data_IF_727985592260
#
_entry.id   IF_727985592260
#
_cell.length_a   1.000
_cell.length_b   1.000
_cell.length_c   1.000
_cell.angle_alpha   90.00
_cell.angle_beta   90.00
_cell.angle_gamma   90.00
#
_symmetry.space_group_name_H-M   'P 1'
#
loop_
_entity.id
_entity.type
_entity.pdbx_description
1 polymer ?
#
# COMPACT_ATOMS: atom_id res chain seq x y z
N UNK A 1 46.05 -39.91 -72.20
CA UNK A 1 46.08 -39.12 -70.53
C UNK A 1 45.07 -37.68 -71.23
N UNK A 2 43.93 -37.81 -70.38
CA UNK A 2 42.94 -36.64 -70.07
C UNK A 2 42.21 -36.85 -69.11
N UNK A 3 43.04 -36.31 -67.81
CA UNK A 3 42.74 -36.06 -66.70
C UNK A 3 41.37 -35.49 -66.46
N UNK A 4 40.00 -35.56 -65.89
CA UNK A 4 39.14 -34.39 -65.63
C UNK A 4 39.26 -34.52 -64.54
N UNK A 5 39.33 -32.78 -64.58
CA UNK A 5 39.37 -32.24 -62.95
C UNK A 5 37.86 -32.02 -63.00
N UNK A 6 37.00 -32.39 -61.70
CA UNK A 6 35.80 -31.41 -61.76
C UNK A 6 36.52 -30.72 -60.26
N UNK A 7 36.17 -29.09 -60.49
CA UNK A 7 36.34 -28.34 -59.41
C UNK A 7 34.71 -27.80 -58.72
N UNK A 8 35.12 -28.32 -57.41
CA UNK A 8 33.65 -28.65 -56.84
C UNK A 8 33.45 -26.97 -56.55
N UNK A 9 32.67 -26.02 -56.42
CA UNK A 9 32.41 -25.00 -56.33
C UNK A 9 32.10 -24.43 -54.98
N UNK A 10 32.23 -24.63 -53.56
CA UNK A 10 31.50 -25.53 -52.74
C UNK A 10 31.11 -23.54 -52.24
N UNK A 11 29.97 -22.90 -52.31
CA UNK A 11 29.64 -21.91 -51.96
C UNK A 11 29.27 -22.49 -50.13
N UNK A 12 30.40 -21.56 -49.67
CA UNK A 12 30.13 -21.54 -48.04
C UNK A 12 28.97 -20.20 -47.57
N UNK A 13 27.45 -20.63 -47.64
CA UNK A 13 26.34 -19.77 -46.90
C UNK A 13 27.07 -19.50 -45.17
N UNK A 14 27.49 -18.20 -45.12
CA UNK A 14 28.01 -18.13 -43.68
C UNK A 14 26.71 -17.42 -43.27
N UNK A 15 25.85 -18.33 -42.32
CA UNK A 15 24.77 -18.21 -41.15
C UNK A 15 25.35 -16.94 -40.17
N UNK A 16 25.08 -15.94 -40.66
CA UNK A 16 25.37 -14.70 -39.18
C UNK A 16 24.26 -14.93 -39.13
N UNK A 17 24.48 -15.76 -37.32
CA UNK A 17 23.60 -15.65 -36.47
C UNK A 17 23.26 -14.48 -35.90
N UNK A 18 22.41 -13.59 -36.32
CA UNK A 18 21.83 -12.42 -35.88
C UNK A 18 21.31 -12.92 -34.26
N UNK A 19 21.90 -12.77 -33.57
CA UNK A 19 21.68 -12.70 -32.05
C UNK A 19 20.80 -10.93 -31.40
N UNK A 20 19.59 -11.50 -32.02
CA UNK A 20 18.36 -10.24 -31.41
C UNK A 20 18.66 -10.50 -30.05
N UNK A 21 19.44 -9.28 -29.29
CA UNK A 21 19.51 -9.19 -27.87
C UNK A 21 17.90 -8.97 -27.77
N UNK A 22 17.28 -9.76 -27.19
CA UNK A 22 16.30 -9.84 -26.17
C UNK A 22 16.26 -8.02 -25.16
N UNK A 23 15.70 -7.00 -25.88
CA UNK A 23 15.75 -5.88 -24.41
C UNK A 23 16.15 -6.49 -22.98
N UNK A 24 16.87 -6.21 -22.72
CA UNK A 24 17.06 -6.98 -20.89
C UNK A 24 15.91 -6.21 -20.27
N UNK A 25 14.83 -6.64 -19.84
CA UNK A 25 13.68 -6.78 -18.89
C UNK A 25 14.56 -5.58 -18.13
N UNK A 26 13.52 -4.37 -17.98
CA UNK A 26 14.23 -3.68 -16.61
C UNK A 26 14.19 -3.75 -15.50
N UNK A 27 15.01 -3.77 -14.61
CA UNK A 27 14.82 -4.21 -12.84
C UNK A 27 13.75 -4.12 -12.28
N UNK A 28 13.38 -4.50 -11.46
CA UNK A 28 11.66 -4.56 -10.91
C UNK A 28 12.13 -3.34 -10.01
N UNK A 29 11.15 -1.94 -9.83
CA UNK A 29 11.52 -0.88 -8.73
C UNK A 29 11.71 -1.99 -7.12
N UNK A 30 12.71 -1.69 -6.60
CA UNK A 30 12.71 -1.53 -5.24
C UNK A 30 11.75 -0.17 -4.35
N UNK A 31 11.23 -0.61 -3.46
CA UNK A 31 10.49 0.59 -2.10
C UNK A 31 11.54 1.15 -1.79
N UNK A 32 11.66 1.99 -1.20
CA UNK A 32 11.92 3.46 -0.30
C UNK A 32 12.83 2.25 0.75
N UNK A 33 14.19 2.96 1.56
CA UNK A 33 14.24 2.33 2.75
C UNK A 33 13.40 2.53 3.98
N UNK A 34 13.11 1.43 4.65
CA UNK A 34 12.29 0.90 5.68
C UNK A 34 10.73 1.20 5.54
N UNK A 35 10.41 1.09 4.24
CA UNK A 35 8.95 0.49 3.83
C UNK A 35 8.93 -1.09 3.36
N UNK A 36 8.07 -1.42 3.43
CA UNK A 36 7.25 -2.54 3.11
C UNK A 36 6.20 -2.90 2.32
N UNK A 37 6.07 -3.92 1.71
CA UNK A 37 4.52 -3.77 0.78
C UNK A 37 4.25 -4.62 1.52
N UNK A 38 2.96 -5.04 2.25
CA UNK A 38 2.53 -5.92 3.26
C UNK A 38 1.12 -6.15 1.89
N UNK A 39 0.70 -7.27 2.11
CA UNK A 39 -0.20 -8.34 1.17
C UNK A 39 -1.12 -8.63 2.75
N UNK A 40 -2.31 -8.22 2.22
CA UNK A 40 -3.77 -9.25 2.90
C UNK A 40 -4.65 -10.19 2.48
N UNK A 41 -4.90 -11.49 3.06
CA UNK A 41 -5.24 -12.49 2.32
C UNK A 41 -6.58 -12.46 1.69
N UNK A 42 -7.12 -13.07 1.23
CA UNK A 42 -8.60 -13.16 0.76
C UNK A 42 -8.87 -14.78 0.42
N UNK A 43 -9.55 -15.65 1.10
CA UNK A 43 -9.43 -16.63 0.91
C UNK A 43 -10.56 -17.38 0.19
N UNK A 44 -10.11 -18.39 -0.92
CA UNK A 44 -11.16 -19.46 -1.18
C UNK A 44 -10.71 -20.66 -1.30
N UNK A 45 -10.21 -21.41 -0.66
CA UNK A 45 -9.73 -22.06 -0.03
C UNK A 45 -7.96 -22.73 0.03
N UNK A 46 -7.29 -22.15 -0.40
CA UNK A 46 -5.87 -22.09 -0.24
C UNK A 46 -5.59 -21.39 1.25
N UNK A 47 -4.96 -21.92 2.31
CA UNK A 47 -4.34 -21.23 3.27
C UNK A 47 -2.95 -20.09 2.91
N UNK A 48 -3.77 -18.99 2.32
CA UNK A 48 -2.87 -17.61 2.58
C UNK A 48 -3.04 -16.76 3.55
N UNK A 49 -1.11 -15.99 4.19
CA UNK A 49 -1.49 -15.06 5.40
C UNK A 49 -2.67 -14.04 5.45
N UNK A 50 -3.15 -14.46 6.28
CA UNK A 50 -3.77 -13.27 6.56
C UNK A 50 -3.44 -11.85 6.44
N UNK A 51 -2.13 -11.88 6.46
CA UNK A 51 -0.96 -10.38 6.65
C UNK A 51 0.07 -10.90 6.27
N UNK A 52 1.15 -11.19 5.10
CA UNK A 52 1.84 -11.35 4.45
C UNK A 52 2.88 -9.90 3.85
N UNK A 53 4.04 -10.40 4.23
CA UNK A 53 5.44 -8.93 3.54
C UNK A 53 5.65 -9.81 2.48
N UNK A 54 5.93 -8.88 1.24
CA UNK A 54 5.81 -9.18 0.03
C UNK A 54 7.44 -8.64 -0.50
N UNK A 55 8.36 -9.66 -0.95
CA UNK A 55 9.46 -9.65 -1.80
C UNK A 55 9.29 -8.65 -2.91
N UNK A 56 9.00 -7.27 -3.19
CA UNK A 56 8.69 -6.85 -4.31
C UNK A 56 10.18 -7.14 -5.56
N UNK A 57 11.02 -7.56 -5.30
CA UNK A 57 11.94 -7.97 -5.83
C UNK A 57 11.29 -9.75 -6.32
N UNK A 58 10.65 -10.63 -6.21
CA UNK A 58 10.29 -11.65 -6.64
C UNK A 58 9.16 -12.54 -6.44
N UNK A 59 8.10 -11.18 -5.85
CA UNK A 59 6.93 -11.77 -5.86
C UNK A 59 6.51 -12.64 -4.30
N UNK A 60 7.37 -12.81 -3.76
CA UNK A 60 7.52 -14.36 -2.49
C UNK A 60 6.64 -13.51 -1.43
N UNK A 61 5.91 -14.21 -0.70
CA UNK A 61 5.01 -13.64 0.71
C UNK A 61 5.40 -14.12 1.80
N UNK A 62 6.13 -13.55 2.94
CA UNK A 62 6.56 -14.29 3.71
C UNK A 62 5.19 -14.05 4.87
N UNK A 63 4.54 -14.92 5.24
CA UNK A 63 4.04 -14.73 6.34
C UNK A 63 4.17 -13.65 7.53
N UNK A 64 3.22 -13.00 8.17
CA UNK A 64 3.53 -11.72 9.24
C UNK A 64 2.68 -12.33 10.33
N UNK A 65 1.08 -12.60 9.87
CA UNK A 65 0.26 -12.91 10.59
C UNK A 65 -0.48 -13.83 10.10
N UNK A 66 -0.76 -15.36 10.84
CA UNK A 66 -1.45 -16.37 10.11
C UNK A 66 -2.61 -16.37 8.98
N UNK A 67 -2.80 -17.26 8.54
CA UNK A 67 -4.35 -17.12 7.66
C UNK A 67 -5.40 -17.40 8.55
N UNK A 68 -6.40 -17.29 8.58
CA UNK A 68 -7.88 -17.09 9.01
C UNK A 68 -8.43 -18.07 7.92
N UNK A 69 -9.04 -19.20 8.18
CA UNK A 69 -10.09 -19.92 7.57
C UNK A 69 -11.22 -19.09 7.67
N UNK A 70 -11.57 -18.56 5.56
CA UNK A 70 -12.56 -18.02 5.41
C UNK A 70 -12.57 -16.47 5.75
N UNK A 71 -10.95 -15.59 5.57
CA UNK A 71 -11.16 -14.31 5.92
C UNK A 71 -11.17 -13.77 4.14
N UNK A 72 -11.39 -12.63 4.32
CA UNK A 72 -11.21 -11.62 3.41
C UNK A 72 -11.17 -10.44 3.15
N UNK A 73 -9.32 -10.11 3.06
CA UNK A 73 -9.69 -8.96 3.82
C UNK A 73 -9.49 -7.98 2.21
N UNK A 74 -10.06 -6.64 2.32
CA UNK A 74 -9.42 -5.84 1.20
C UNK A 74 -9.30 -4.37 1.14
N UNK A 75 -8.44 -3.61 0.54
CA UNK A 75 -8.46 -2.30 0.52
C UNK A 75 -7.91 -1.70 1.96
N UNK A 76 -6.43 -2.00 1.86
CA UNK A 76 -6.05 -1.63 3.58
C UNK A 76 -5.55 -0.11 2.62
N UNK A 77 -5.31 0.49 4.25
CA UNK A 77 -4.70 1.97 4.02
C UNK A 77 -3.60 2.10 5.25
N UNK A 78 -2.38 2.49 4.83
CA UNK A 78 -1.83 3.05 6.19
C UNK A 78 -1.99 4.54 6.30
N UNK A 79 -2.08 4.67 8.00
CA UNK A 79 -1.94 5.97 8.70
C UNK A 79 -0.97 6.45 9.17
N UNK A 80 -0.19 7.67 8.48
CA UNK A 80 0.89 8.28 8.88
C UNK A 80 0.86 8.48 10.76
N UNK A 81 -0.24 8.51 11.08
CA UNK A 81 -0.72 9.29 12.13
C UNK A 81 -0.66 8.77 13.62
N UNK A 82 -1.01 7.16 13.57
CA UNK A 82 -0.38 6.32 14.37
C UNK A 82 -0.09 5.02 13.99
N UNK A 83 0.61 5.10 12.85
CA UNK A 83 1.51 4.08 12.31
C UNK A 83 0.83 2.70 12.29
N UNK A 84 -0.62 2.62 12.01
CA UNK A 84 -1.13 1.66 11.76
C UNK A 84 -1.90 1.36 10.23
N UNK A 85 -2.39 0.13 10.02
CA UNK A 85 -3.24 0.15 8.65
C UNK A 85 -4.16 -0.66 8.94
N UNK A 86 -4.96 0.21 8.31
CA UNK A 86 -6.91 0.07 8.60
C UNK A 86 -7.28 -1.05 7.21
N UNK A 87 -8.21 -1.80 7.27
CA UNK A 87 -8.28 -3.17 6.12
C UNK A 87 -10.02 -2.71 6.12
N UNK A 88 -10.73 -3.33 5.15
CA UNK A 88 -11.98 -3.62 4.81
C UNK A 88 -11.48 -5.27 5.50
N UNK A 89 -12.58 -6.14 6.34
CA UNK A 89 -12.70 -7.38 6.63
C UNK A 89 -13.79 -7.50 6.25
N UNK A 90 -14.22 -8.84 5.20
CA UNK A 90 -15.67 -9.07 4.71
C UNK A 90 -15.70 -10.23 4.94
N UNK A 91 -15.11 -11.17 6.31
CA UNK A 91 -15.40 -12.85 6.95
C UNK A 91 -16.48 -12.63 7.71
N UNK A 92 -17.20 -11.56 8.44
CA UNK A 92 -18.13 -11.76 8.96
C UNK A 92 -19.21 -10.29 8.79
N UNK A 93 -19.59 -10.24 8.03
CA UNK A 93 -20.16 -8.66 7.42
C UNK A 93 -18.96 -7.78 6.66
N UNK A 94 -19.59 -6.59 6.70
CA UNK A 94 -18.25 -5.46 6.33
C UNK A 94 -17.65 -4.75 7.48
N UNK A 95 -16.67 -5.61 8.09
CA UNK A 95 -15.93 -4.79 9.29
C UNK A 95 -14.58 -3.93 8.97
N UNK A 96 -14.39 -3.20 10.06
CA UNK A 96 -13.03 -2.21 9.79
C UNK A 96 -11.85 -2.89 10.74
N UNK A 97 -11.08 -3.19 10.26
CA UNK A 97 -9.80 -3.88 10.89
C UNK A 97 -8.72 -3.53 11.11
N UNK A 98 -7.99 -3.47 12.04
CA UNK A 98 -6.63 -2.68 12.05
C UNK A 98 -5.60 -3.65 12.57
N UNK A 99 -4.75 -3.91 11.29
CA UNK A 99 -3.03 -4.42 11.56
C UNK A 99 -2.01 -3.34 12.41
N UNK A 100 -1.23 -3.93 13.11
CA UNK A 100 -0.13 -3.21 13.59
C UNK A 100 0.98 -3.57 13.33
N UNK A 101 2.17 -2.70 12.34
CA UNK A 101 2.96 -3.75 11.85
C UNK A 101 4.43 -4.17 12.37
N UNK A 102 3.90 -3.12 13.79
CA UNK A 102 5.00 -3.53 14.79
C UNK A 102 4.85 -4.73 15.95
N UNK A 103 3.77 -4.51 16.45
CA UNK A 103 3.16 -5.49 17.43
C UNK A 103 2.44 -6.91 16.34
N UNK A 104 2.52 -7.05 14.83
CA UNK A 104 2.13 -7.81 13.88
C UNK A 104 0.80 -8.26 14.17
N UNK A 105 -0.07 -7.47 14.46
CA UNK A 105 -1.48 -8.50 15.27
C UNK A 105 -2.47 -7.14 14.15
N UNK A 106 -3.18 -8.47 13.97
CA UNK A 106 -4.31 -7.99 13.32
C UNK A 106 -5.79 -7.59 14.13
N UNK A 107 -6.70 -6.54 14.53
CA UNK A 107 -7.49 -6.69 15.02
C UNK A 107 -8.75 -6.03 14.71
N UNK A 108 -10.11 -6.65 14.85
CA UNK A 108 -11.35 -6.33 14.66
C UNK A 108 -11.46 -4.83 15.46
N UNK A 109 -12.00 -3.89 14.72
CA UNK A 109 -12.36 -2.74 15.50
C UNK A 109 -14.27 -2.45 15.58
N UNK A 110 -14.72 -2.74 14.48
CA UNK A 110 -16.20 -2.27 14.53
C UNK A 110 -17.27 -2.69 12.84
N UNK A 111 -18.44 -2.92 12.74
CA UNK A 111 -18.79 -2.83 11.85
C UNK A 111 -19.19 -1.61 11.22
N UNK A 112 -18.96 -1.18 9.93
CA UNK A 112 -19.30 -0.23 9.02
C UNK A 112 -20.50 -0.19 9.10
N UNK A 113 -21.33 1.10 9.38
CA UNK A 113 -22.87 1.94 9.20
C UNK A 113 -23.07 2.48 8.13
N UNK A 114 -22.39 1.91 6.73
CA UNK A 114 -22.13 2.19 5.56
C UNK A 114 -22.01 1.23 4.69
N UNK A 115 -21.82 1.11 3.31
CA UNK A 115 -20.96 -0.20 2.13
C UNK A 115 -20.04 0.32 1.87
N UNK A 116 -19.15 -0.21 2.35
CA UNK A 116 -17.66 0.50 1.79
C UNK A 116 -16.72 -0.46 0.71
N UNK A 117 -16.60 0.00 -0.44
CA UNK A 117 -15.74 -1.35 -1.33
C UNK A 117 -14.07 -0.96 -0.92
N UNK A 118 -13.64 0.36 -0.95
CA UNK A 118 -12.62 0.61 -0.57
C UNK A 118 -12.55 1.77 0.67
N UNK A 119 -10.91 1.89 0.84
CA UNK A 119 -10.33 2.94 1.94
C UNK A 119 -9.15 3.79 1.40
N UNK A 120 -9.07 5.03 1.84
CA UNK A 120 -7.75 5.39 1.38
C UNK A 120 -7.76 6.57 2.87
N UNK A 121 -6.44 6.86 3.19
CA UNK A 121 -6.52 7.33 4.37
C UNK A 121 -5.45 8.55 4.18
N UNK A 122 -5.72 10.09 4.50
CA UNK A 122 -4.50 10.93 4.25
C UNK A 122 -3.06 10.80 5.04
N UNK A 123 -1.83 12.00 4.96
CA UNK A 123 -0.91 11.82 5.44
C UNK A 123 -1.49 13.02 6.88
N UNK A 124 -2.66 13.14 7.12
CA UNK A 124 -3.43 14.23 8.76
C UNK A 124 -3.96 12.94 8.98
N UNK A 125 -4.33 11.97 9.08
CA UNK A 125 -5.28 10.56 9.44
C UNK A 125 -6.40 11.32 9.09
N UNK A 126 -7.11 11.53 7.80
CA UNK A 126 -8.34 11.79 7.87
C UNK A 126 -8.79 10.49 6.89
N UNK A 127 -9.55 9.88 6.93
CA UNK A 127 -9.93 8.37 6.32
C UNK A 127 -11.46 8.63 5.21
N UNK A 128 -11.19 8.44 4.45
CA UNK A 128 -12.61 8.28 3.06
C UNK A 128 -12.51 6.21 2.89
N UNK A 129 -14.11 6.11 2.37
CA UNK A 129 -14.57 5.33 2.00
C UNK A 129 -15.25 5.89 0.84
N UNK A 130 -15.42 4.86 -0.20
CA UNK A 130 -16.47 4.91 -1.45
C UNK A 130 -17.37 3.78 -0.84
N UNK A 131 -18.29 4.29 -0.87
CA UNK A 131 -19.78 3.85 -0.55
C UNK A 131 -20.62 3.47 -1.67
N UNK A 132 -21.02 2.03 -1.56
CA UNK A 132 -20.93 1.59 -2.78
C UNK A 132 -22.82 1.69 -3.05
N UNK A 133 -23.39 2.12 -2.02
CA UNK A 133 -24.87 1.78 -2.05
C UNK A 133 -25.08 3.27 -2.26
N UNK A 134 -24.45 4.34 -2.41
CA UNK A 134 -24.41 5.60 -2.31
C UNK A 134 -23.79 6.34 -3.29
N UNK A 135 -22.93 5.55 -4.62
CA UNK A 135 -22.13 6.07 -5.00
C UNK A 135 -21.19 7.37 -4.80
N UNK A 136 -20.71 7.12 -3.50
CA UNK A 136 -20.45 8.75 -3.35
C UNK A 136 -18.73 8.60 -2.26
N UNK A 137 -18.01 9.35 -2.30
CA UNK A 137 -17.19 8.90 -1.63
C UNK A 137 -17.19 9.59 -0.13
N UNK A 138 -17.32 9.34 0.92
CA UNK A 138 -17.48 9.66 2.48
C UNK A 138 -16.27 9.66 3.12
N UNK A 139 -16.31 10.06 4.15
CA UNK A 139 -15.54 10.31 5.61
C UNK A 139 -15.80 9.64 6.09
N UNK A 140 -14.68 8.71 7.31
CA UNK A 140 -14.82 7.71 7.88
C UNK A 140 -14.05 7.55 8.95
N UNK A 141 -15.07 7.48 10.44
CA UNK A 141 -13.95 7.23 11.86
C UNK A 141 -13.40 6.04 11.99
N UNK A 142 -12.19 5.94 11.86
CA UNK A 142 -11.21 4.63 12.27
C UNK A 142 -11.50 4.25 13.40
N UNK A 143 -12.10 4.60 14.59
CA UNK A 143 -11.92 4.31 16.05
C UNK A 143 -13.49 3.45 15.97
N UNK A 144 -14.14 3.73 15.15
CA UNK A 144 -15.72 2.82 15.36
C UNK A 144 -16.19 2.90 13.74
N UNK A 145 -15.74 3.04 12.99
CA UNK A 145 -15.92 2.82 11.43
C UNK A 145 -17.37 3.13 10.95
N UNK A 146 -17.86 4.38 11.79
CA UNK A 146 -19.19 5.53 11.63
C UNK A 146 -18.66 6.04 10.07
N UNK A 147 -19.45 6.29 9.37
CA UNK A 147 -19.25 7.31 8.05
C UNK A 147 -20.10 8.27 7.77
N UNK A 148 -19.41 9.45 8.33
CA UNK A 148 -20.40 10.83 7.82
C UNK A 148 -21.10 10.71 6.65
N UNK A 149 -21.44 12.19 6.06
CA UNK A 149 -22.13 12.56 4.93
C UNK A 149 -20.81 12.68 3.89
N UNK A 150 -21.46 11.97 2.64
CA UNK A 150 -21.10 11.75 1.67
C UNK A 150 -20.79 13.01 0.85
N UNK A 151 -19.43 13.20 0.13
CA UNK A 151 -19.12 14.16 -0.11
C UNK A 151 -19.08 14.15 -1.91
N UNK A 152 -20.52 14.52 -1.82
CA UNK A 152 -20.60 14.80 -3.72
C UNK A 152 -21.35 13.64 -4.72
N UNK A 153 -22.06 13.32 -5.39
CA UNK A 153 -22.20 12.42 -6.60
C UNK A 153 -21.51 12.18 -7.74
N UNK A 154 -20.64 11.08 -7.59
CA UNK A 154 -20.53 11.00 -9.15
C UNK A 154 -20.79 10.15 -9.88
N UNK A 155 -20.76 10.64 -10.63
CA UNK A 155 -21.56 10.47 -12.16
C UNK A 155 -21.61 9.63 -13.11
N UNK A 156 -22.11 8.44 -12.18
CA UNK A 156 -22.54 6.73 -13.09
C UNK A 156 -21.43 5.98 -13.50
N UNK A 157 -21.46 4.93 -12.91
CA UNK A 157 -20.32 3.64 -13.82
C UNK A 157 -19.07 3.89 -13.01
N UNK A 158 -18.56 4.86 -12.08
CA UNK A 158 -17.73 4.67 -11.05
C UNK A 158 -17.63 3.77 -9.82
N UNK A 159 -17.11 2.40 -10.19
CA UNK A 159 -16.62 1.49 -8.96
C UNK A 159 -15.17 1.82 -8.58
N UNK A 160 -15.10 2.08 -7.87
CA UNK A 160 -13.29 2.29 -7.34
C UNK A 160 -13.40 1.31 -6.20
N UNK A 161 -13.07 0.22 -6.26
CA UNK A 161 -11.87 -0.81 -5.48
C UNK A 161 -10.58 -0.45 -5.26
N UNK A 162 -9.45 0.30 -5.82
CA UNK A 162 -8.40 0.54 -5.36
C UNK A 162 -8.43 2.30 -4.92
N UNK A 163 -8.49 2.65 -4.04
CA UNK A 163 -7.96 4.34 -3.68
C UNK A 163 -6.90 4.32 -2.80
N UNK A 164 -5.84 5.62 -3.13
CA UNK A 164 -4.94 5.48 -2.01
C UNK A 164 -4.58 7.36 -2.07
N UNK A 165 -4.24 8.12 -1.23
CA UNK A 165 -3.21 9.14 -1.33
C UNK A 165 -1.65 9.17 -1.69
N UNK A 166 -1.43 9.62 -3.03
CA UNK A 166 0.03 9.96 -3.21
C UNK A 166 0.30 10.68 -2.27
N UNK A 167 2.02 10.48 -1.94
CA UNK A 167 2.89 11.38 -0.84
C UNK A 167 2.42 13.06 -1.11
N UNK A 168 1.58 13.68 -2.93
CA UNK A 168 1.32 14.97 -2.99
C UNK A 168 0.12 15.58 -1.95
N UNK A 169 -0.79 14.98 -1.21
CA UNK A 169 -1.94 14.73 -0.97
C UNK A 169 -3.19 14.42 -1.97
N UNK A 170 -2.85 13.96 -2.98
CA UNK A 170 -3.89 13.74 -4.29
C UNK A 170 -4.18 12.64 -4.21
N UNK A 171 -5.39 12.56 -4.21
CA UNK A 171 -6.27 11.23 -3.60
C UNK A 171 -6.62 10.48 -5.57
N UNK A 172 -6.17 9.31 -5.45
CA UNK A 172 -6.20 8.66 -6.52
C UNK A 172 -7.12 7.48 -6.80
N UNK A 173 -8.11 6.96 -7.60
CA UNK A 173 -8.44 5.91 -7.89
C UNK A 173 -8.41 5.15 -9.03
N UNK A 174 -8.28 3.78 -8.92
CA UNK A 174 -8.90 2.94 -10.33
C UNK A 174 -10.35 2.54 -10.34
N UNK A 175 -10.70 2.73 -11.57
CA UNK A 175 -12.06 2.65 -11.59
C UNK A 175 -12.05 0.91 -12.31
N UNK A 176 -12.98 -0.12 -11.11
CA UNK A 176 -12.99 -1.38 -11.40
C UNK A 176 -13.48 -1.80 -12.87
N UNK A 177 -14.97 -0.66 -13.22
CA UNK A 177 -15.37 -1.46 -14.49
C UNK A 177 -15.10 -0.95 -15.61
N UNK A 178 -13.91 -0.30 -15.91
CA UNK A 178 -13.00 -0.10 -16.37
C UNK A 178 -11.89 0.37 -17.18
N UNK A 179 -11.29 0.14 -16.17
CA UNK A 179 -9.89 0.14 -15.15
C UNK A 179 -9.54 1.45 -15.51
N UNK A 180 -10.14 2.45 -15.50
CA UNK A 180 -9.64 3.81 -15.75
C UNK A 180 -8.75 4.34 -14.03
N UNK A 181 -8.07 5.26 -14.19
CA UNK A 181 -6.87 5.33 -13.36
C UNK A 181 -7.14 7.37 -13.49
N UNK A 182 -7.46 7.91 -12.04
CA UNK A 182 -7.79 9.53 -11.91
C UNK A 182 -7.45 9.99 -10.88
N UNK A 183 -7.78 10.97 -10.87
CA UNK A 183 -7.60 11.25 -9.05
C UNK A 183 -9.30 11.78 -8.78
N UNK A 184 -9.67 11.99 -7.41
CA UNK A 184 -10.75 11.93 -7.00
C UNK A 184 -10.55 13.19 -5.82
N UNK A 185 -11.55 14.47 -6.27
CA UNK A 185 -11.61 15.10 -5.55
C UNK A 185 -12.21 15.09 -3.86
N UNK A 186 -11.59 15.12 -3.10
CA UNK A 186 -11.83 14.72 -1.23
C UNK A 186 -13.36 16.02 -1.00
N UNK A 187 -13.36 17.25 -1.72
CA UNK A 187 -14.41 18.20 -1.48
C UNK A 187 -15.58 17.62 -2.48
N UNK A 188 -15.30 16.99 -3.72
CA UNK A 188 -16.65 17.19 -4.19
C UNK A 188 -17.18 15.23 -4.84
N UNK A 189 -16.21 14.69 -4.90
CA UNK A 189 -16.19 12.92 -4.95
C UNK A 189 -15.67 13.12 -6.35
N UNK A 190 -16.06 14.64 -7.16
CA UNK A 190 -15.27 14.69 -8.53
C UNK A 190 -14.42 13.36 -8.89
N UNK A 191 -14.57 12.85 -10.24
CA UNK A 191 -13.14 12.08 -10.23
C UNK A 191 -13.07 13.01 -11.46
N UNK A 192 -11.28 12.64 -12.02
CA UNK A 192 -10.64 12.84 -13.47
C UNK A 192 -9.94 12.26 -13.86
N UNK A 193 -9.74 11.80 -14.71
CA UNK A 193 -8.89 10.30 -15.74
C UNK A 193 -8.04 11.07 -15.77
N UNK A 194 -6.92 10.75 -15.53
CA UNK A 194 -5.44 11.11 -15.35
C UNK A 194 -4.68 9.96 -16.90
N UNK A 195 -3.95 10.72 -17.81
CA UNK A 195 -3.22 10.00 -19.14
C UNK A 195 -4.35 9.14 -19.94
N UNK A 196 -3.62 7.86 -20.40
CA UNK A 196 -4.60 7.22 -21.66
C UNK A 196 -4.63 5.73 -20.44
N UNK A 197 -4.38 6.21 -19.35
CA UNK A 197 -4.21 4.42 -18.26
C UNK A 197 -5.83 3.81 -18.30
N UNK A 198 -5.67 2.55 -19.03
CA UNK A 198 -6.01 1.74 -18.61
C UNK A 198 -5.47 0.68 -17.84
N UNK A 199 -5.99 0.03 -16.81
CA UNK A 199 -4.82 -1.07 -16.44
C UNK A 199 -5.31 -2.31 -17.31
N UNK A 200 -3.94 -2.94 -16.99
CA UNK A 200 -4.25 -4.65 -18.05
C UNK A 200 -5.28 -5.24 -18.28
N UNK A 201 -6.48 -5.29 -17.23
CA UNK A 201 -7.44 -5.93 -16.97
C UNK A 201 -8.68 -4.94 -16.19
N UNK A 202 -10.06 -5.26 -16.78
CA UNK A 202 -10.82 -4.36 -16.07
C UNK A 202 -11.14 -5.24 -14.42
N UNK A 203 -10.45 -5.69 -13.96
CA UNK A 203 -10.29 -5.96 -12.47
C UNK A 203 -9.48 -5.52 -11.90
N UNK A 204 -9.00 -4.49 -10.83
CA UNK A 204 -8.26 -3.91 -10.57
C UNK A 204 -8.75 -3.85 -9.12
N UNK A 205 -7.88 -4.79 -8.06
CA UNK A 205 -8.15 -4.81 -6.50
C UNK A 205 -7.63 -4.00 -5.90
N UNK A 206 -6.26 -3.09 -6.14
CA UNK A 206 -5.46 -2.30 -4.75
C UNK A 206 -4.58 -1.59 -5.54
N UNK A 207 -4.64 -0.72 -5.19
CA UNK A 207 -4.07 0.87 -4.88
C UNK A 207 -2.97 1.26 -4.13
N UNK A 208 -1.69 1.58 -4.14
CA UNK A 208 -1.01 2.17 -2.92
C UNK A 208 0.25 3.06 -3.73
N UNK A 209 0.91 3.77 -2.68
CA UNK A 209 1.83 4.53 -3.37
C UNK A 209 2.80 4.22 -2.40
N UNK A 210 4.39 4.39 -2.63
CA UNK A 210 5.75 4.50 -1.85
C UNK A 210 5.78 6.10 -1.57
N UNK A 211 6.81 6.46 -0.16
CA UNK A 211 6.99 7.30 -0.28
C UNK A 211 7.68 8.19 -1.47
N UNK A 212 8.33 7.72 -2.57
CA UNK A 212 8.78 8.48 -3.64
C UNK A 212 7.73 8.76 -4.66
N UNK A 213 6.65 8.45 -4.37
CA UNK A 213 5.34 8.49 -5.23
C UNK A 213 5.12 7.37 -6.63
N UNK A 214 5.88 6.47 -6.42
CA UNK A 214 4.85 5.48 -7.65
C UNK A 214 4.20 4.84 -6.52
N UNK A 215 2.98 4.11 -7.93
CA UNK A 215 2.12 3.68 -7.46
C UNK A 215 2.66 2.33 -7.70
N UNK A 216 1.46 1.75 -6.45
CA UNK A 216 2.36 -0.17 -6.54
C UNK A 216 0.44 -0.65 -6.88
N UNK A 217 0.37 -1.22 -7.45
CA UNK A 217 -1.50 -2.14 -7.84
C UNK A 217 -0.92 -3.71 -8.19
N UNK A 218 -1.98 -4.22 -7.68
CA UNK A 218 -1.86 -5.60 -7.82
C UNK A 218 -3.43 -5.96 -8.69
N UNK A 219 -3.28 -6.75 -9.52
CA UNK A 219 -4.35 -6.82 -10.71
C UNK A 219 -5.15 -7.92 -10.28
N UNK A 220 -6.12 -8.14 -10.14
CA UNK A 220 -6.37 -9.83 -10.04
C UNK A 220 -6.53 -10.52 -10.81
N UNK A 221 -6.39 -10.74 -12.20
CA UNK A 221 -6.09 -11.61 -13.37
C UNK A 221 -4.90 -12.76 -13.29
N UNK A 222 -5.27 -13.78 -13.25
CA UNK A 222 -3.94 -15.22 -13.03
C UNK A 222 -3.65 -15.13 -11.51
N UNK A 223 -4.20 -15.19 -10.43
CA UNK A 223 -3.81 -14.87 -9.19
C UNK A 223 -2.93 -14.15 -8.30
N UNK A 224 -3.07 -12.46 -9.02
CA UNK A 224 -2.40 -11.69 -8.28
C UNK A 224 -0.96 -11.16 -8.58
N UNK A 225 -0.94 -10.53 -10.03
CA UNK A 225 0.16 -9.76 -10.29
C UNK A 225 0.44 -8.55 -10.00
N UNK A 226 1.62 -8.02 -9.05
CA UNK A 226 1.87 -6.85 -8.59
C UNK A 226 2.65 -5.82 -9.93
N UNK A 227 1.85 -4.82 -10.30
CA UNK A 227 2.60 -3.59 -10.80
C UNK A 227 3.38 -2.75 -10.29
N UNK A 228 4.58 -2.10 -10.58
CA UNK A 228 4.51 -0.33 -10.41
C UNK A 228 4.73 0.81 -11.47
N UNK A 229 4.27 2.07 -11.25
CA UNK A 229 4.56 2.91 -12.38
C UNK A 229 4.23 4.14 -11.90
N UNK A 230 4.66 4.83 -12.85
CA UNK A 230 4.04 6.44 -12.57
C UNK A 230 2.68 6.50 -12.74
N UNK A 231 2.21 7.08 -11.60
CA UNK A 231 0.48 6.70 -11.66
C UNK A 231 0.00 7.95 -13.39
N UNK A 232 1.08 8.90 -13.71
CA UNK A 232 0.40 10.02 -14.40
C UNK A 232 1.07 9.14 -15.62
N UNK A 233 1.55 8.41 -15.70
CA UNK A 233 1.94 7.83 -17.42
C UNK A 233 2.09 6.15 -16.60
N UNK A 234 0.76 5.60 -16.35
CA UNK A 234 0.81 4.39 -15.74
C UNK A 234 1.06 3.21 -17.19
N UNK A 235 0.55 3.92 -18.19
CA UNK A 235 0.15 2.73 -19.26
C UNK A 235 1.85 2.61 -20.05
N UNK A 236 2.23 3.78 -20.09
CA UNK A 236 3.96 3.67 -20.46
C UNK A 236 5.17 3.58 -19.26
N UNK A 237 5.02 3.00 -18.00
CA UNK A 237 5.82 2.90 -16.99
C UNK A 237 5.57 2.01 -16.22
N UNK A 238 4.54 1.25 -16.25
CA UNK A 238 3.89 -0.04 -15.58
C UNK A 238 5.11 -0.79 -15.66
N UNK A 239 5.18 -1.72 -15.45
CA UNK A 239 6.33 -2.86 -14.57
C UNK A 239 6.07 -3.87 -13.87
N UNK A 240 5.71 -5.14 -14.07
CA UNK A 240 5.80 -6.15 -13.55
C UNK A 240 7.31 -6.26 -12.34
N UNK A 241 6.33 -6.46 -11.12
CA UNK A 241 7.05 -7.18 -9.73
C UNK A 241 7.26 -8.25 -9.59
N UNK A 242 6.13 -8.81 -9.91
CA UNK A 242 5.63 -10.09 -9.59
C UNK A 242 4.60 -11.17 -9.85
N UNK A 243 4.52 -12.06 -9.34
CA UNK A 243 3.47 -13.00 -8.97
C UNK A 243 3.39 -12.81 -7.49
N UNK A 244 1.88 -12.79 -6.93
CA UNK A 244 1.98 -12.99 -5.34
C UNK A 244 2.12 -14.51 -5.15
N UNK A 245 3.22 -15.19 -4.42
CA UNK A 245 3.33 -16.63 -4.31
C UNK A 245 3.53 -16.84 -2.12
N UNK A 246 3.01 -17.73 -2.11
CA UNK A 246 3.21 -18.63 -0.83
C UNK A 246 3.72 -20.01 -0.56
N UNK A 247 5.09 -19.89 -0.06
CA UNK A 247 5.86 -21.02 -0.73
C UNK A 247 5.89 -21.90 -1.59
N UNK A 248 5.85 -20.79 -2.65
CA UNK A 248 6.18 -20.88 -3.61
C UNK A 248 5.17 -21.57 -4.69
N UNK A 249 3.98 -21.16 -4.17
CA UNK A 249 2.54 -22.04 -4.80
C UNK A 249 1.89 -20.03 -5.05
N UNK A 250 0.84 -20.13 -6.04
CA UNK A 250 0.61 -18.60 -6.22
C UNK A 250 -0.57 -18.36 -5.74
N UNK A 251 -1.34 -17.54 -4.97
CA UNK A 251 -2.66 -17.32 -4.04
C UNK A 251 -3.11 -16.00 -4.87
N UNK A 252 -4.18 -16.26 -4.40
CA UNK A 252 -5.39 -14.59 -4.92
C UNK A 252 -4.82 -13.57 -3.68
N UNK A 253 -5.30 -12.75 -3.97
CA UNK A 253 -5.34 -11.35 -3.19
C UNK A 253 -5.80 -9.51 -3.71
N UNK A 254 -6.91 -9.20 -3.29
CA UNK A 254 -6.73 -7.85 -3.97
C UNK A 254 -6.43 -6.26 -2.91
N UNK A 255 -5.09 -7.03 -1.75
CA UNK A 255 -5.54 -6.53 -1.02
C UNK A 255 -3.69 -5.98 -0.69
N UNK A 256 -3.02 -5.14 -1.20
CA UNK A 256 -1.84 -4.24 -1.04
C UNK A 256 -1.83 -2.62 -0.69
N UNK A 257 -0.78 -2.52 0.22
CA UNK A 257 -0.29 -1.11 1.08
C UNK A 257 0.90 -1.02 1.41
N UNK A 258 1.52 -0.19 1.14
CA UNK A 258 2.85 0.35 1.49
C UNK A 258 3.09 0.68 2.99
N UNK A 259 3.68 0.26 3.62
CA UNK A 259 3.51 0.68 5.03
C UNK A 259 5.48 0.38 5.77
N UNK A 260 5.47 0.91 6.74
CA UNK A 260 6.58 0.76 7.63
C UNK A 260 7.03 -0.76 7.79
N UNK A 261 8.33 -0.82 7.55
CA UNK A 261 8.95 -2.41 8.09
C UNK A 261 9.26 -2.45 9.54
N UNK A 262 8.98 -0.82 10.31
CA UNK A 262 9.54 -0.77 11.47
C UNK A 262 8.89 0.45 12.09
N UNK A 263 8.93 0.50 13.05
CA UNK A 263 7.86 1.97 13.70
C UNK A 263 8.45 3.28 13.14
N UNK A 264 7.98 4.33 12.31
CA UNK A 264 8.36 5.40 11.64
C UNK A 264 9.66 5.98 12.88
N UNK A 265 10.52 6.30 12.11
CA UNK A 265 11.69 6.83 12.82
C UNK A 265 10.71 7.92 12.53
N UNK A 266 10.51 8.81 13.97
CA UNK A 266 9.69 9.96 14.18
C UNK A 266 10.28 11.30 13.22
N UNK A 267 10.12 11.94 12.25
CA UNK A 267 10.68 12.97 12.12
C UNK A 267 11.60 13.12 12.99
N UNK A 268 13.51 13.56 12.35
CA UNK A 268 14.58 13.96 12.51
C UNK A 268 13.83 15.50 12.97
N UNK A 269 13.19 16.07 14.15
CA UNK A 269 12.76 16.50 14.89
C UNK A 269 14.20 17.33 15.50
N UNK A 270 15.10 17.37 14.96
CA UNK A 270 16.52 18.17 15.69
C UNK A 270 16.82 17.46 17.33
N UNK A 271 15.72 16.95 17.55
CA UNK A 271 15.53 16.12 19.02
C UNK A 271 16.57 15.09 19.23
N UNK A 272 17.40 15.47 19.08
CA UNK A 272 18.76 14.42 19.81
C UNK A 272 18.47 14.08 20.84
N UNK A 273 18.34 12.31 21.23
CA UNK A 273 17.72 11.55 22.46
C UNK A 273 18.61 11.88 24.07
N UNK A 274 20.39 12.74 23.68
CA UNK A 274 20.97 13.59 24.27
C UNK A 274 20.03 14.79 25.25
N UNK A 275 19.57 15.13 24.36
CA UNK A 275 18.67 16.71 24.95
C UNK A 275 17.62 16.48 25.93
N UNK A 276 17.20 15.41 25.56
CA UNK A 276 15.85 14.78 26.52
C UNK A 276 16.44 13.98 27.87
N UNK A 277 17.80 14.22 28.62
CA UNK A 277 18.97 13.73 29.31
C UNK A 277 19.04 15.13 30.38
N UNK A 278 18.63 16.67 29.66
CA UNK A 278 18.99 17.41 30.63
C UNK A 278 17.81 17.94 31.11
N UNK A 279 16.59 17.60 30.66
CA UNK A 279 15.38 17.97 30.67
C UNK A 279 14.80 17.33 32.34
N UNK A 280 14.74 16.16 32.32
CA UNK A 280 14.65 15.58 33.40
C UNK A 280 15.52 15.59 34.98
N UNK A 281 17.04 15.98 34.47
CA UNK A 281 17.95 16.65 35.85
C UNK A 281 17.25 18.01 36.03
N UNK A 282 17.11 19.03 34.97
CA UNK A 282 16.73 20.53 36.00
C UNK A 282 15.42 20.35 36.52
N UNK A 283 14.33 19.61 36.06
CA UNK A 283 12.59 19.43 36.51
C UNK A 283 12.90 19.04 38.23
N UNK A 284 14.18 17.68 38.30
CA UNK A 284 14.72 17.62 39.69
C UNK A 284 15.03 18.39 40.27
N UNK A 285 15.63 19.21 39.88
CA UNK A 285 16.64 20.36 40.88
C UNK A 285 15.99 21.48 41.08
N UNK A 286 15.10 21.86 40.43
CA UNK A 286 14.01 22.84 40.62
C UNK A 286 13.02 22.37 42.10
N UNK A 287 12.60 20.76 42.18
CA UNK A 287 11.69 20.35 43.00
C UNK A 287 11.93 20.47 44.31
N UNK A 288 13.95 19.83 44.01
CA UNK A 288 14.69 19.94 45.66
C UNK A 288 14.70 21.38 45.87
N UNK A 289 15.50 22.35 45.33
CA UNK A 289 14.82 23.62 45.31
C UNK A 289 13.74 24.40 46.19
N UNK A 290 12.64 24.11 45.81
CA UNK A 290 11.52 24.44 46.29
C UNK A 290 11.22 23.80 47.12
N UNK A 291 11.61 22.22 47.36
CA UNK A 291 11.32 21.84 48.91
C UNK A 291 11.92 22.57 49.81
N UNK A 292 13.10 22.62 49.72
CA UNK A 292 14.30 23.22 50.70
C UNK A 292 13.80 24.62 51.66
N UNK A 293 13.28 25.64 50.37
CA UNK A 293 12.71 26.80 50.35
C UNK A 293 11.54 26.57 51.38
N UNK A 294 10.53 26.04 51.50
CA UNK A 294 9.66 25.81 52.20
C UNK A 294 10.35 25.13 53.36
N UNK A 295 11.06 24.26 54.30
CA UNK A 295 11.27 23.63 54.87
C UNK A 295 12.21 24.93 55.92
N UNK A 296 12.91 25.68 55.13
CA UNK A 296 13.41 27.31 55.96
C UNK A 296 12.59 27.97 56.39
N UNK A 297 11.24 28.31 56.00
CA UNK A 297 10.19 29.39 55.73
C UNK A 297 9.38 28.68 57.56
N UNK A 298 9.46 27.46 57.40
CA UNK A 298 8.71 27.10 58.38
C UNK A 298 9.64 26.49 59.85
N UNK A 299 10.78 26.68 59.99
CA UNK A 299 11.71 26.91 60.75
C UNK A 299 11.44 28.53 61.40
N UNK A 300 11.44 29.09 61.16
CA UNK A 300 11.93 30.55 61.43
C UNK A 300 10.21 31.57 61.61
N UNK A 301 9.30 30.50 61.86
CA UNK A 301 7.97 30.98 62.12
C UNK A 301 7.47 30.00 63.57
N UNK A 302 8.60 29.46 64.63
CA UNK A 302 8.21 29.04 65.17
C UNK A 302 9.28 29.62 66.38
#
# INVERSE_FOLDING_TARGET
MKKKILIAVGTAVSAALLLASTPALAAPRSLPAGEGLYVFGCEDGIIDPAVGLVDVATGAVTEVVPGIEGQCFSSPAYNAVDGKIYVIDWTVGVDLAVFDPVAKTLTLIDAFDCDPYTLAIDASGNAWVWDDDTDNLRPVNLGNAVCGDGVGVVSGTDSFYGMAFAPNGTLYGANYSNGEIGTISTTTGAFAQVGSSAMPSGDNAGLTFDSSGIAWVIDEVNNSEIYSADITDYAGTKQLTGQLTSNGTEFYSEAIVVGPLSTPKLPDTGADSAAMGGIFGSALALAAAGIALVVIRRRSAA
#
